data_IF_075581936515
#
_entry.id   IF_075581936515
#
_cell.length_a   1.000
_cell.length_b   1.000
_cell.length_c   1.000
_cell.angle_alpha   90.00
_cell.angle_beta   90.00
_cell.angle_gamma   90.00
#
_symmetry.space_group_name_H-M   'P 1'
#
loop_
_entity.id
_entity.type
_entity.pdbx_description
1 polymer ?
#
# COMPACT_ATOMS: atom_id res chain seq x y z
N UNK A 1 9.83 22.83 26.55
CA UNK A 1 11.27 21.57 26.81
C UNK A 1 11.05 20.49 25.61
N UNK A 2 11.86 20.20 24.36
CA UNK A 2 11.18 19.70 23.23
C UNK A 2 12.72 18.31 23.45
N UNK A 3 12.02 17.32 23.94
CA UNK A 3 12.96 15.89 23.98
C UNK A 3 13.94 15.91 22.70
N UNK A 4 15.05 15.50 23.01
CA UNK A 4 16.14 15.40 21.26
C UNK A 4 15.63 14.70 20.44
N UNK A 5 15.70 14.94 19.33
CA UNK A 5 15.63 13.96 18.18
C UNK A 5 16.61 12.91 17.95
N UNK A 6 17.08 12.60 18.35
CA UNK A 6 17.99 11.47 18.45
C UNK A 6 18.05 10.90 20.22
N UNK A 7 18.47 9.89 20.01
CA UNK A 7 18.55 8.69 21.78
C UNK A 7 20.03 8.72 21.47
N UNK A 8 20.80 9.45 22.83
CA UNK A 8 21.76 10.18 22.78
C UNK A 8 22.56 8.66 23.25
N UNK A 9 21.89 7.48 23.67
CA UNK A 9 22.63 6.26 23.89
C UNK A 9 22.72 5.20 22.82
N UNK A 10 23.82 5.78 22.34
CA UNK A 10 24.51 5.32 21.52
C UNK A 10 26.08 5.04 22.73
N UNK A 11 26.07 3.91 23.18
CA UNK A 11 27.36 3.45 23.46
C UNK A 11 28.74 3.55 22.71
N UNK A 12 29.82 4.41 23.42
CA UNK A 12 30.41 4.98 22.37
C UNK A 12 31.60 4.19 22.03
N UNK A 13 31.17 2.81 22.74
CA UNK A 13 32.40 0.94 22.19
C UNK A 13 31.40 0.27 21.97
N UNK A 14 30.89 -0.64 21.39
CA UNK A 14 30.28 -1.68 21.14
C UNK A 14 31.09 -2.37 20.21
N UNK A 15 31.15 -4.00 20.41
CA UNK A 15 32.02 -4.98 19.44
C UNK A 15 30.88 -5.24 18.28
N UNK A 16 31.51 -5.30 17.23
CA UNK A 16 31.06 -5.40 16.01
C UNK A 16 29.68 -6.73 16.17
N UNK A 17 29.88 -7.73 16.49
CA UNK A 17 28.60 -8.63 16.86
C UNK A 17 27.44 -8.30 17.84
N UNK A 18 28.16 -6.90 18.87
CA UNK A 18 26.75 -6.35 19.92
C UNK A 18 25.85 -5.48 19.19
N UNK A 19 26.37 -4.94 18.26
CA UNK A 19 26.18 -3.56 17.25
C UNK A 19 24.79 -4.34 16.08
N UNK A 20 25.48 -5.43 15.84
CA UNK A 20 24.47 -6.43 15.18
C UNK A 20 23.61 -7.24 15.52
N UNK A 21 23.47 -7.53 16.70
CA UNK A 21 22.75 -8.26 18.08
C UNK A 21 21.48 -7.19 18.29
N UNK A 22 22.02 -5.56 18.53
CA UNK A 22 21.38 -4.79 18.58
C UNK A 22 20.54 -4.04 17.67
N UNK A 23 20.99 -3.63 16.49
CA UNK A 23 20.13 -3.64 15.17
C UNK A 23 19.55 -4.27 14.85
N UNK A 24 19.82 -5.56 14.71
CA UNK A 24 18.59 -6.57 14.29
C UNK A 24 17.36 -6.55 15.64
N UNK A 25 17.43 -6.46 17.12
CA UNK A 25 16.70 -6.20 17.75
C UNK A 25 16.03 -4.97 17.42
N UNK A 26 16.49 -3.77 17.11
CA UNK A 26 15.31 -2.82 17.00
C UNK A 26 14.89 -2.74 15.82
N UNK A 27 15.31 -2.96 14.63
CA UNK A 27 14.43 -3.62 13.58
C UNK A 27 13.53 -4.41 13.22
N UNK A 28 13.64 -5.84 14.44
CA UNK A 28 12.16 -6.76 14.35
C UNK A 28 11.36 -5.72 15.78
N UNK A 29 11.70 -4.91 16.63
CA UNK A 29 10.61 -3.80 17.18
C UNK A 29 9.92 -2.80 16.79
N UNK A 30 10.92 -2.04 15.29
CA UNK A 30 10.12 -1.25 14.74
C UNK A 30 9.11 -2.29 13.78
N UNK A 31 9.33 -3.23 13.19
CA UNK A 31 8.40 -3.88 12.25
C UNK A 31 7.44 -4.72 12.77
N UNK A 32 7.35 -4.97 13.98
CA UNK A 32 6.50 -5.57 15.17
C UNK A 32 5.39 -4.12 14.95
N UNK A 33 6.22 -3.03 15.50
CA UNK A 33 5.15 -1.86 16.04
C UNK A 33 4.55 -1.13 14.53
N UNK A 34 5.25 -1.43 13.01
CA UNK A 34 4.39 -0.84 12.02
C UNK A 34 3.24 -1.77 11.82
N UNK A 35 3.47 -3.41 11.82
CA UNK A 35 2.54 -3.77 11.60
C UNK A 35 1.53 -4.10 12.59
N UNK A 36 1.56 -3.18 13.92
CA UNK A 36 0.44 -3.23 14.74
C UNK A 36 -0.11 -1.68 14.53
N UNK A 37 0.40 -0.44 14.06
CA UNK A 37 0.04 0.27 13.80
C UNK A 37 -0.77 0.40 12.29
N UNK A 38 -0.48 -0.65 11.28
CA UNK A 38 -1.08 -1.03 10.13
C UNK A 38 -2.10 -1.67 10.39
N UNK A 39 -1.84 -2.76 11.46
CA UNK A 39 -3.71 -3.77 11.84
C UNK A 39 -4.48 -2.68 12.90
N UNK A 40 -4.02 -2.20 13.13
CA UNK A 40 -4.74 -1.13 14.02
C UNK A 40 -5.60 -0.26 13.23
N UNK A 41 -4.86 0.51 12.15
CA UNK A 41 -5.26 1.00 10.95
C UNK A 41 -6.78 0.74 10.06
N UNK A 42 -5.93 -0.25 9.69
CA UNK A 42 -7.30 -1.40 8.99
C UNK A 42 -8.34 -1.95 10.26
N UNK A 43 -8.19 -1.74 11.30
CA UNK A 43 -9.54 -2.65 11.90
C UNK A 43 -10.06 -0.92 11.87
N UNK A 44 -9.58 0.46 12.28
CA UNK A 44 -10.26 1.44 12.48
C UNK A 44 -11.34 1.68 11.04
N UNK A 45 -10.69 1.87 10.04
CA UNK A 45 -10.97 1.89 8.47
C UNK A 45 -12.60 1.04 8.27
N UNK A 46 -11.85 -0.34 8.61
CA UNK A 46 -12.98 -1.41 8.35
C UNK A 46 -14.23 -1.22 9.43
N UNK A 47 -14.31 -1.03 10.20
CA UNK A 47 -15.17 -0.17 11.28
C UNK A 47 -16.28 0.35 10.06
N UNK A 48 -16.03 1.16 9.25
CA UNK A 48 -17.05 1.61 8.61
C UNK A 48 -16.98 1.47 7.39
N UNK A 49 -15.91 0.37 6.72
CA UNK A 49 -16.25 0.12 5.52
C UNK A 49 -16.98 -1.22 5.48
N UNK A 50 -18.30 -1.30 4.72
CA UNK A 50 -19.24 -2.47 4.31
C UNK A 50 -17.84 -3.99 2.81
N UNK A 51 -18.21 -5.40 3.92
CA UNK A 51 -17.58 -5.80 3.12
C UNK A 51 -18.26 -5.62 1.43
N UNK A 52 -16.64 -5.77 0.32
CA UNK A 52 -16.98 -5.15 -0.76
C UNK A 52 -17.89 -6.85 -1.45
N UNK A 53 -19.61 -6.80 -2.53
CA UNK A 53 -19.65 -7.82 -2.86
C UNK A 53 -18.46 -8.51 -3.27
N UNK A 54 -19.21 -10.01 -3.46
CA UNK A 54 -18.46 -11.05 -4.50
C UNK A 54 -19.03 -10.40 -6.23
N UNK A 55 -17.30 -9.96 -6.62
CA UNK A 55 -17.70 -10.09 -8.12
C UNK A 55 -17.03 -11.14 -9.05
N UNK A 56 -17.74 -11.22 -9.89
CA UNK A 56 -17.54 -12.40 -11.28
C UNK A 56 -16.15 -11.65 -12.08
N UNK A 57 -15.65 -12.51 -12.41
CA UNK A 57 -14.14 -11.89 -13.45
C UNK A 57 -14.87 -11.70 -14.71
N UNK A 58 -14.77 -10.79 -15.53
CA UNK A 58 -15.25 -9.99 -16.81
C UNK A 58 -16.68 -9.32 -16.52
N UNK A 59 -17.33 -9.29 -15.16
CA UNK A 59 -18.56 -8.07 -15.09
C UNK A 59 -17.79 -7.11 -15.21
N UNK A 60 -18.61 -6.22 -16.03
CA UNK A 60 -18.90 -4.81 -15.85
C UNK A 60 -19.49 -3.88 -14.72
N UNK A 61 -18.76 -3.42 -14.25
CA UNK A 61 -19.46 -2.06 -12.83
C UNK A 61 -18.63 -1.14 -13.44
N UNK A 62 -20.15 -0.22 -12.69
CA UNK A 62 -20.18 1.29 -12.88
C UNK A 62 -19.39 2.00 -11.35
N UNK A 63 -18.18 2.89 -11.46
CA UNK A 63 -17.57 3.08 -10.52
C UNK A 63 -18.01 4.48 -10.00
N UNK A 64 -18.33 4.79 -8.74
CA UNK A 64 -19.23 6.32 -8.61
C UNK A 64 -17.92 6.84 -7.85
N UNK A 65 -18.08 8.22 -8.31
CA UNK A 65 -16.87 9.01 -8.36
C UNK A 65 -17.12 9.97 -6.91
N UNK A 66 -17.94 9.67 -6.45
CA UNK A 66 -18.20 10.30 -4.92
C UNK A 66 -16.74 10.42 -4.26
N UNK A 67 -15.90 9.01 -4.27
CA UNK A 67 -14.44 8.77 -3.30
C UNK A 67 -13.38 9.46 -4.54
N UNK A 68 -13.26 9.61 -5.58
CA UNK A 68 -12.66 9.74 -6.97
C UNK A 68 -12.23 11.11 -7.15
N UNK A 69 -10.69 11.76 -6.78
CA UNK A 69 -10.91 12.77 -7.45
C UNK A 69 -10.59 13.22 -8.89
N UNK A 70 -11.95 13.48 -9.62
CA UNK A 70 -12.08 13.63 -10.80
C UNK A 70 -11.17 15.39 -11.02
N UNK A 71 -10.40 15.30 -11.62
CA UNK A 71 -9.73 16.47 -12.22
C UNK A 71 -10.83 17.90 -13.04
N UNK A 72 -11.82 17.48 -12.14
CA UNK A 72 -12.88 18.54 -13.11
C UNK A 72 -12.79 19.88 -12.51
N UNK A 73 -13.95 20.88 -12.95
CA UNK A 73 -14.09 21.95 -12.86
C UNK A 73 -14.88 22.39 -11.61
N UNK A 74 -15.71 21.03 -11.19
CA UNK A 74 -17.21 21.48 -10.14
C UNK A 74 -17.79 20.47 -9.95
N UNK A 75 -17.61 19.96 -8.67
CA UNK A 75 -18.24 18.39 -8.02
C UNK A 75 -19.80 18.55 -8.60
N UNK A 76 -20.37 19.54 -8.89
CA UNK A 76 -21.96 19.90 -9.47
C UNK A 76 -21.89 19.16 -11.27
N UNK A 77 -20.71 19.86 -11.83
CA UNK A 77 -20.57 19.11 -13.53
C UNK A 77 -20.44 17.74 -13.87
N UNK A 78 -19.69 17.37 -12.58
CA UNK A 78 -18.17 15.93 -12.70
C UNK A 78 -19.46 14.91 -12.81
N UNK A 79 -19.54 14.16 -13.83
CA UNK A 79 -20.56 12.81 -13.77
C UNK A 79 -20.34 12.00 -12.81
N UNK A 80 -21.70 11.58 -11.87
CA UNK A 80 -21.34 10.85 -10.68
C UNK A 80 -20.72 9.38 -10.83
N UNK A 81 -21.03 8.76 -11.98
CA UNK A 81 -20.55 7.63 -12.53
C UNK A 81 -19.72 7.77 -13.36
N UNK A 82 -18.47 6.81 -13.72
CA UNK A 82 -17.78 6.91 -14.93
C UNK A 82 -18.00 5.29 -14.71
N UNK A 83 -18.14 4.81 -16.52
CA UNK A 83 -17.70 4.23 -17.28
C UNK A 83 -18.11 2.30 -16.66
N UNK A 84 -18.83 1.54 -18.16
CA UNK A 84 -18.56 0.45 -17.81
C UNK A 84 -17.11 -0.12 -17.40
N UNK A 85 -16.85 -0.41 -16.21
CA UNK A 85 -15.13 -1.13 -15.94
C UNK A 85 -14.98 -2.61 -15.89
N UNK A 86 -14.68 -3.23 -16.79
CA UNK A 86 -14.62 -4.95 -17.01
C UNK A 86 -13.20 -5.06 -15.45
N UNK A 87 -14.23 -6.52 -14.49
CA UNK A 87 -13.47 -6.46 -13.42
C UNK A 87 -12.44 -7.74 -13.52
N UNK A 88 -10.91 -6.90 -13.93
CA UNK A 88 -10.18 -8.34 -14.42
C UNK A 88 -9.93 -9.21 -13.31
N UNK A 89 -9.81 -10.25 -13.42
CA UNK A 89 -9.51 -11.67 -12.25
C UNK A 89 -8.15 -10.88 -12.04
N UNK A 90 -8.23 -10.74 -10.28
CA UNK A 90 -7.37 -10.36 -9.72
C UNK A 90 -6.26 -11.58 -10.02
N UNK A 91 -5.34 -11.11 -10.64
CA UNK A 91 -3.60 -12.28 -10.71
C UNK A 91 -3.16 -12.17 -8.89
N UNK A 92 -3.85 -13.46 -8.55
CA UNK A 92 -3.06 -13.91 -7.08
C UNK A 92 -1.09 -13.87 -8.06
N UNK A 93 -0.72 -12.83 -7.65
CA UNK A 93 0.64 -12.59 -7.08
C UNK A 93 0.85 -13.44 -6.22
N UNK A 94 1.26 -14.99 -6.72
CA UNK A 94 1.71 -15.45 -5.39
C UNK A 94 2.75 -15.32 -4.82
N UNK A 95 3.03 -15.92 -2.98
CA UNK A 95 3.92 -15.32 -2.78
C UNK A 95 5.57 -15.99 -3.37
N UNK A 96 6.30 -15.27 -3.56
CA UNK A 96 7.55 -15.35 -4.64
C UNK A 96 8.38 -16.19 -3.43
N UNK A 97 7.69 -17.63 -3.08
CA UNK A 97 8.20 -18.63 -2.37
C UNK A 97 9.07 -19.77 -2.98
N UNK A 98 9.96 -19.70 -3.63
CA UNK A 98 10.93 -20.68 -4.13
C UNK A 98 11.99 -20.24 -5.26
N UNK A 99 13.18 -19.87 -4.72
CA UNK A 99 14.29 -19.15 -5.13
C UNK A 99 14.99 -19.54 -6.21
N UNK A 100 15.28 -18.37 -6.90
CA UNK A 100 16.15 -18.41 -8.13
C UNK A 100 17.48 -17.52 -7.83
N UNK A 101 18.84 -17.67 -8.51
CA UNK A 101 19.89 -16.57 -7.99
C UNK A 101 19.74 -15.46 -8.79
N UNK A 102 20.81 -14.46 -8.21
CA UNK A 102 20.82 -13.54 -8.69
C UNK A 102 22.26 -13.01 -9.53
N UNK A 103 21.84 -12.97 -11.16
CA UNK A 103 23.11 -12.89 -11.68
C UNK A 103 23.65 -11.23 -11.13
N UNK A 104 24.83 -11.31 -10.97
CA UNK A 104 25.64 -9.95 -10.70
C UNK A 104 25.67 -8.89 -11.59
N UNK A 105 25.91 -7.47 -10.69
CA UNK A 105 26.55 -6.58 -11.34
C UNK A 105 27.84 -6.34 -11.56
N UNK A 106 28.37 -5.44 -12.21
CA UNK A 106 27.81 -4.16 -13.33
C UNK A 106 28.20 -4.08 -14.29
N UNK A 107 27.79 -3.25 -15.24
CA UNK A 107 27.33 -1.55 -15.07
C UNK A 107 26.51 -1.68 -16.31
N UNK A 108 26.30 -0.23 -16.12
CA UNK A 108 25.75 1.13 -17.11
C UNK A 108 24.42 2.27 -16.57
N UNK A 109 24.52 3.32 -15.81
CA UNK A 109 23.85 4.05 -15.28
C UNK A 109 23.47 4.76 -17.06
N UNK A 110 21.65 4.41 -17.06
CA UNK A 110 21.53 5.27 -17.91
C UNK A 110 19.92 5.55 -17.57
N UNK A 111 20.31 7.36 -17.54
CA UNK A 111 19.25 8.10 -16.96
C UNK A 111 17.67 8.57 -17.95
N UNK A 112 16.67 7.60 -18.23
CA UNK A 112 15.68 8.72 -18.70
C UNK A 112 14.82 8.44 -17.97
N UNK A 113 14.02 9.11 -17.93
CA UNK A 113 12.32 9.16 -16.82
C UNK A 113 11.84 8.83 -17.22
N UNK A 114 10.42 7.93 -15.87
CA UNK A 114 9.03 9.21 -16.49
C UNK A 114 8.46 8.28 -15.07
N UNK A 115 7.31 9.40 -14.44
CA UNK A 115 6.45 9.08 -13.16
C UNK A 115 5.82 8.01 -13.33
N UNK A 116 5.40 7.61 -12.33
CA UNK A 116 4.07 6.92 -12.18
C UNK A 116 3.65 6.29 -10.79
N UNK A 117 2.28 7.06 -9.90
CA UNK A 117 1.79 6.85 -8.82
C UNK A 117 1.28 5.75 -8.16
N UNK A 118 0.90 6.08 -7.19
CA UNK A 118 0.53 4.43 -6.49
C UNK A 118 -0.81 4.26 -6.52
N UNK A 119 -1.20 2.92 -6.73
CA UNK A 119 -2.86 2.05 -6.73
C UNK A 119 -3.93 2.76 -5.18
N UNK A 120 -4.06 3.53 -5.22
CA UNK A 120 -4.80 3.66 -3.66
C UNK A 120 -6.42 2.53 -4.23
N UNK A 121 -6.49 1.81 -3.21
CA UNK A 121 -8.11 0.58 -3.44
C UNK A 121 -9.61 1.36 -2.87
N UNK A 122 -10.49 1.37 -3.75
CA UNK A 122 -11.58 1.71 -3.57
C UNK A 122 -12.62 0.85 -3.71
N UNK A 123 -13.54 0.40 -3.31
CA UNK A 123 -14.98 -0.74 -3.23
C UNK A 123 -15.78 -0.65 -4.13
N UNK A 124 -16.67 -1.18 -4.84
CA UNK A 124 -17.41 -1.02 -5.82
C UNK A 124 -18.90 -0.99 -4.97
N UNK A 125 -20.09 -0.49 -5.63
CA UNK A 125 -21.21 -0.61 -5.30
C UNK A 125 -22.29 -0.78 -5.57
N UNK A 126 -23.28 -1.96 -5.29
CA UNK A 126 -24.62 -2.91 -6.39
C UNK A 126 -25.67 -2.25 -5.94
N UNK A 127 -26.73 -1.80 -6.96
CA UNK A 127 -28.02 -1.36 -7.43
C UNK A 127 -29.18 -2.57 -6.48
N UNK A 128 -29.74 -1.90 -5.89
CA UNK A 128 -30.77 -2.87 -5.85
C UNK A 128 -31.68 -3.38 -6.89
N UNK A 129 -32.14 -4.77 -7.39
CA UNK A 129 -33.12 -5.29 -8.50
C UNK A 129 -34.40 -4.50 -8.66
N UNK A 130 -34.82 -4.48 -9.56
CA UNK A 130 -36.22 -4.18 -10.28
C UNK A 130 -36.84 -5.40 -10.12
#
# INVERSE_FOLDING_TARGET
>A
YQPPLFPSDLPMATTVPQFVRRAKRTWTRTRAALNRTAERNRRLADRHRRPAPPYACGQQVWLSTKDIKLKDTSKKLSPQFIGPYTIIPTCQLGHPESGTQLPATPDSYSTSSTSRDLPTSSKPYQQPGN
#
